data_IF_528930890995
#
_entry.id   IF_528930890995
#
_cell.length_a   1.000
_cell.length_b   1.000
_cell.length_c   1.000
_cell.angle_alpha   90.00
_cell.angle_beta   90.00
_cell.angle_gamma   90.00
#
_symmetry.space_group_name_H-M   'P 1'
#
loop_
_entity.id
_entity.type
_entity.pdbx_description
1 polymer ?
#
# COMPACT_ATOMS: atom_id res chain seq x y z
N UNK A 1 -45.49 -40.44 -0.85
CA UNK A 1 -44.00 -40.06 -2.11
C UNK A 1 -43.74 -38.78 -3.22
N UNK A 2 -42.72 -38.30 -3.21
CA UNK A 2 -42.02 -37.52 -3.82
C UNK A 2 -42.70 -35.89 -3.39
N UNK A 3 -41.88 -35.35 -2.89
CA UNK A 3 -41.28 -33.61 -3.04
C UNK A 3 -39.74 -33.93 -2.95
N UNK A 4 -38.97 -34.54 -4.34
CA UNK A 4 -37.82 -35.03 -4.36
C UNK A 4 -37.14 -34.10 -5.41
N UNK A 5 -38.05 -32.47 -5.55
CA UNK A 5 -37.64 -31.80 -6.84
C UNK A 5 -37.62 -31.02 -6.88
N UNK A 6 -37.11 -30.05 -6.02
CA UNK A 6 -36.98 -28.74 -5.28
C UNK A 6 -35.12 -28.61 -4.96
N UNK A 7 -34.38 -29.69 -4.16
CA UNK A 7 -33.43 -29.52 -3.74
C UNK A 7 -31.74 -29.58 -5.17
N UNK A 8 -32.66 -28.59 -6.02
CA UNK A 8 -31.16 -28.91 -7.28
C UNK A 8 -31.07 -27.63 -7.57
N UNK A 9 -31.25 -26.56 -6.88
CA UNK A 9 -31.52 -24.96 -7.44
C UNK A 9 -30.64 -23.92 -6.34
N UNK A 10 -30.38 -24.35 -5.07
CA UNK A 10 -29.72 -23.63 -4.12
C UNK A 10 -28.21 -24.69 -3.69
N UNK A 11 -27.54 -24.73 -4.94
CA UNK A 11 -26.49 -25.37 -4.75
C UNK A 11 -25.36 -25.07 -5.89
N UNK A 12 -25.23 -23.28 -6.34
CA UNK A 12 -24.90 -22.95 -7.27
C UNK A 12 -24.47 -21.95 -7.31
N UNK A 13 -24.43 -21.12 -5.58
CA UNK A 13 -24.04 -20.17 -5.50
C UNK A 13 -23.01 -20.11 -4.36
N UNK A 14 -21.96 -21.43 -4.11
CA UNK A 14 -21.21 -21.31 -3.01
C UNK A 14 -19.88 -21.79 -3.62
N UNK A 15 -19.16 -21.82 -4.56
CA UNK A 15 -18.85 -22.43 -5.36
C UNK A 15 -17.15 -21.16 -5.93
N UNK A 16 -17.87 -20.06 -5.67
CA UNK A 16 -16.84 -18.31 -6.27
C UNK A 16 -16.13 -18.39 -4.84
N UNK A 17 -16.36 -18.58 -3.63
CA UNK A 17 -15.68 -18.58 -2.38
C UNK A 17 -14.38 -19.67 -1.85
N UNK A 18 -13.57 -19.72 -3.47
CA UNK A 18 -12.81 -20.79 -3.35
C UNK A 18 -11.39 -19.63 -4.09
N UNK A 19 -11.37 -19.14 -3.04
CA UNK A 19 -10.11 -18.08 -3.28
C UNK A 19 -9.35 -18.56 -1.95
N UNK A 20 -8.48 -19.63 -2.18
CA UNK A 20 -7.74 -19.45 -1.63
C UNK A 20 -6.64 -18.59 -2.18
N UNK A 21 -6.00 -17.54 -1.36
CA UNK A 21 -4.41 -17.19 -1.60
C UNK A 21 -3.54 -16.33 -2.11
N UNK A 22 -4.74 -15.58 -3.56
CA UNK A 22 -3.76 -14.36 -4.05
C UNK A 22 -3.63 -13.68 -3.36
N UNK A 23 -2.07 -13.15 -3.45
CA UNK A 23 -1.36 -12.05 -2.19
C UNK A 23 -1.39 -11.06 -3.02
N UNK A 24 -1.79 -9.97 -1.73
CA UNK A 24 -2.66 -8.50 -1.82
C UNK A 24 -1.86 -8.05 -2.36
N UNK A 25 -0.15 -8.24 -2.79
CA UNK A 25 0.47 -7.22 -3.53
C UNK A 25 -0.29 -7.95 -5.10
N UNK A 26 -0.27 -8.71 -5.26
CA UNK A 26 -0.59 -8.84 -7.05
C UNK A 26 -2.12 -7.92 -7.37
N UNK A 27 -1.42 -6.73 -8.37
CA UNK A 27 -2.02 -6.22 -9.12
C UNK A 27 -1.54 -4.95 -9.61
N UNK A 28 -1.80 -3.56 -9.99
CA UNK A 28 -1.06 -2.86 -10.27
C UNK A 28 -1.78 -1.17 -9.76
N UNK A 29 -0.45 -0.68 -9.11
CA UNK A 29 -1.00 0.19 -7.96
C UNK A 29 -0.37 1.38 -8.52
N UNK A 30 -1.21 2.96 -8.13
CA UNK A 30 -0.29 3.99 -8.26
C UNK A 30 -0.79 5.27 -7.32
N UNK A 31 0.05 5.81 -6.53
CA UNK A 31 0.39 6.68 -5.56
C UNK A 31 -0.86 7.52 -5.41
N UNK A 32 -1.42 6.75 -4.04
CA UNK A 32 -2.55 7.56 -3.18
C UNK A 32 -1.87 8.53 -2.49
N UNK A 33 -1.76 9.83 -3.08
CA UNK A 33 -1.14 10.90 -2.95
C UNK A 33 -1.63 11.65 -1.32
N UNK A 34 -3.09 11.42 -1.42
CA UNK A 34 -4.23 12.43 -0.73
C UNK A 34 -3.81 11.54 0.72
N UNK A 35 -4.50 10.30 0.57
CA UNK A 35 -4.30 9.18 2.04
C UNK A 35 -2.88 9.27 2.49
N UNK A 36 -1.74 9.31 1.71
CA UNK A 36 -0.38 9.49 2.14
C UNK A 36 -0.03 10.39 2.59
N UNK A 37 -0.42 11.94 2.68
CA UNK A 37 -0.19 12.78 3.12
C UNK A 37 -1.00 12.93 4.20
N UNK A 38 -2.54 12.78 4.47
CA UNK A 38 -3.10 12.76 5.24
C UNK A 38 -2.59 11.36 6.81
N UNK A 39 -1.82 10.79 6.23
CA UNK A 39 -1.39 9.53 7.07
C UNK A 39 -0.40 10.51 7.87
N UNK A 40 0.89 10.52 7.32
CA UNK A 40 1.90 11.27 7.48
C UNK A 40 1.90 12.42 8.29
N UNK A 41 0.82 13.18 8.19
CA UNK A 41 0.79 14.20 8.70
C UNK A 41 -0.16 14.53 10.17
N UNK A 42 -0.99 12.85 10.23
CA UNK A 42 -1.98 12.86 11.34
C UNK A 42 -1.08 12.33 12.42
N UNK A 43 0.03 12.07 12.08
CA UNK A 43 0.69 11.47 13.79
C UNK A 43 1.05 12.27 14.39
N UNK A 44 0.78 12.96 15.86
CA UNK A 44 1.24 13.82 16.46
C UNK A 44 2.58 13.92 16.81
N UNK A 45 3.36 14.28 16.76
CA UNK A 45 4.98 14.97 17.96
C UNK A 45 4.54 15.34 18.69
N UNK A 46 3.71 15.05 19.57
CA UNK A 46 3.21 15.52 21.26
C UNK A 46 2.68 17.58 21.12
N UNK A 47 1.61 17.07 22.30
CA UNK A 47 0.92 18.58 22.38
C UNK A 47 1.78 19.78 23.13
N UNK A 48 2.52 21.04 22.16
CA UNK A 48 3.53 21.60 23.16
C UNK A 48 2.16 23.24 23.56
N UNK A 49 1.40 22.71 24.73
CA UNK A 49 0.60 23.88 25.21
C UNK A 49 1.09 25.21 25.79
N UNK A 50 1.22 26.22 24.45
CA UNK A 50 1.26 27.45 24.34
C UNK A 50 1.29 28.28 23.65
N UNK A 51 0.14 29.57 23.61
CA UNK A 51 -0.37 30.34 23.06
C UNK A 51 0.42 30.88 21.57
N UNK A 52 1.82 30.71 21.41
CA UNK A 52 2.53 30.67 20.03
C UNK A 52 2.73 29.51 19.59
N UNK A 53 2.14 28.57 20.12
CA UNK A 53 2.12 27.43 18.90
C UNK A 53 1.55 27.58 17.01
N UNK A 54 0.63 28.56 17.41
CA UNK A 54 -0.33 29.00 15.86
C UNK A 54 0.79 28.85 15.26
N UNK A 55 1.55 30.02 14.94
CA UNK A 55 2.71 30.40 13.95
C UNK A 55 3.91 29.21 13.58
N UNK A 56 4.36 28.94 14.55
CA UNK A 56 5.52 27.78 14.67
C UNK A 56 5.08 26.22 14.22
N UNK A 57 3.74 25.88 14.31
CA UNK A 57 2.84 25.03 14.05
C UNK A 57 2.86 24.87 12.43
N UNK A 58 2.02 26.73 12.41
CA UNK A 58 1.79 26.42 10.67
C UNK A 58 2.89 26.09 10.10
N UNK A 59 4.10 26.57 10.41
CA UNK A 59 5.35 26.83 9.94
C UNK A 59 6.09 25.22 9.71
N UNK A 60 6.00 24.31 10.71
CA UNK A 60 6.03 22.86 10.76
C UNK A 60 5.82 22.38 10.24
N UNK A 61 4.34 22.67 10.07
CA UNK A 61 3.73 21.99 8.77
C UNK A 61 3.54 21.85 7.97
N UNK A 62 3.87 23.35 7.41
CA UNK A 62 3.97 24.14 6.17
C UNK A 62 6.07 23.16 5.48
N UNK A 63 7.14 22.95 6.76
CA UNK A 63 8.43 22.23 6.72
C UNK A 63 7.80 20.41 5.80
N UNK A 64 7.19 20.09 6.89
CA UNK A 64 6.78 19.04 6.94
C UNK A 64 5.78 18.23 5.73
N UNK A 65 5.10 19.42 5.08
CA UNK A 65 4.28 19.27 4.04
C UNK A 65 5.28 19.24 2.47
N UNK A 66 6.09 19.90 2.59
CA UNK A 66 7.09 20.22 2.22
C UNK A 66 8.05 18.74 1.65
N UNK A 67 8.58 18.43 2.80
CA UNK A 67 9.90 17.39 2.81
C UNK A 67 8.79 15.87 2.14
N UNK A 68 7.30 15.78 2.57
CA UNK A 68 6.81 14.89 1.69
C UNK A 68 6.05 14.95 0.63
N UNK A 69 6.27 16.32 0.40
CA UNK A 69 6.73 16.31 -1.36
C UNK A 69 7.55 15.85 -1.90
N UNK A 70 8.48 16.14 -1.16
CA UNK A 70 9.59 16.00 -2.23
C UNK A 70 10.00 14.35 -1.97
N UNK A 71 9.49 13.80 -1.06
CA UNK A 71 9.71 12.63 -0.79
C UNK A 71 8.77 11.47 -1.68
N UNK A 72 7.61 12.02 -1.84
CA UNK A 72 6.19 11.83 -2.73
C UNK A 72 6.82 11.83 -4.43
N UNK A 73 7.72 12.68 -4.72
CA UNK A 73 8.14 13.09 -6.08
C UNK A 73 8.64 11.81 -6.58
N UNK A 74 9.10 10.62 -6.29
CA UNK A 74 9.58 9.62 -6.62
C UNK A 74 8.90 8.78 -7.40
N UNK A 75 7.44 8.50 -6.55
CA UNK A 75 6.37 8.14 -6.83
C UNK A 75 5.05 8.73 -7.95
N UNK A 76 5.80 9.83 -8.22
CA UNK A 76 4.49 10.92 -9.68
C UNK A 76 4.74 10.05 -10.24
N UNK A 77 3.44 10.04 -11.15
CA UNK A 77 3.47 9.14 -12.28
C UNK A 77 4.02 7.71 -12.58
N UNK A 78 4.57 7.38 -11.36
CA UNK A 78 4.81 5.81 -11.71
C UNK A 78 3.48 4.54 -11.19
N UNK A 79 3.95 3.48 -12.23
CA UNK A 79 2.70 2.52 -11.83
C UNK A 79 3.55 1.42 -11.02
N UNK A 80 3.17 0.99 -9.99
CA UNK A 80 3.72 -0.55 -9.65
C UNK A 80 2.89 -1.99 -9.76
N UNK A 81 4.08 -2.71 -10.67
CA UNK A 81 2.47 -3.77 -10.96
C UNK A 81 3.61 -4.79 -10.46
N UNK A 82 2.66 -5.69 -9.80
CA UNK A 82 3.34 -7.10 -9.10
C UNK A 82 2.49 -7.97 -9.66
N UNK A 83 3.50 -9.31 -10.08
CA UNK A 83 2.89 -10.58 -10.35
C UNK A 83 3.27 -11.36 -9.08
N UNK A 84 3.16 -12.63 -9.55
CA UNK A 84 3.75 -13.69 -7.72
C UNK A 84 5.07 -13.72 -8.40
N UNK A 85 6.21 -13.35 -9.34
CA UNK A 85 7.01 -13.59 -8.68
C UNK A 85 8.26 -12.39 -9.42
N UNK A 86 7.51 -10.85 -9.75
CA UNK A 86 8.43 -9.97 -9.99
C UNK A 86 7.22 -8.55 -9.72
N UNK A 87 7.90 -7.41 -9.67
CA UNK A 87 7.75 -6.03 -9.34
C UNK A 87 8.23 -5.14 -10.71
N UNK A 88 6.76 -4.85 -11.00
CA UNK A 88 7.96 -3.53 -11.94
C UNK A 88 7.20 -1.66 -11.66
N UNK A 89 8.21 -1.12 -12.04
CA UNK A 89 8.03 0.06 -11.68
C UNK A 89 8.17 1.19 -12.94
N UNK A 90 6.75 1.26 -13.48
CA UNK A 90 6.15 1.71 -14.67
C UNK A 90 6.30 3.40 -14.86
N UNK A 91 7.45 4.08 -15.66
CA UNK A 91 7.19 5.46 -15.84
C UNK A 91 6.73 5.86 -17.28
N UNK A 92 6.05 6.30 -17.82
CA UNK A 92 5.61 6.79 -19.04
C UNK A 92 5.71 5.11 -19.91
N UNK A 93 4.95 4.35 -19.95
CA UNK A 93 5.25 2.86 -20.59
C UNK A 93 6.07 2.06 -20.20
N UNK A 94 6.99 2.48 -20.14
CA UNK A 94 8.35 1.68 -19.73
C UNK A 94 8.64 1.63 -18.39
N UNK A 95 9.25 -0.02 -18.12
CA UNK A 95 9.86 0.14 -17.04
C UNK A 95 10.41 -1.40 -16.59
N UNK A 96 11.00 -1.53 -15.41
CA UNK A 96 12.24 -2.52 -15.15
C UNK A 96 11.27 -3.25 -14.48
N UNK A 97 11.10 -4.68 -14.69
CA UNK A 97 11.10 -6.01 -13.76
C UNK A 97 12.01 -6.48 -12.83
N UNK A 98 12.13 -6.27 -11.72
CA UNK A 98 12.75 -6.72 -10.65
C UNK A 98 12.19 -7.62 -9.86
N UNK A 99 12.63 -9.16 -10.01
CA UNK A 99 12.49 -10.15 -9.08
C UNK A 99 12.46 -10.01 -7.91
N UNK A 100 11.39 -10.66 -6.97
CA UNK A 100 11.10 -10.86 -5.21
C UNK A 100 11.09 -12.07 -4.84
N UNK A 101 11.59 -11.94 -3.47
CA UNK A 101 10.87 -13.04 -2.63
C UNK A 101 10.31 -12.60 -1.24
N UNK A 102 9.17 -13.27 -1.01
CA UNK A 102 8.45 -12.66 0.66
C UNK A 102 9.56 -13.49 1.62
N UNK A 103 10.17 -12.61 2.01
CA UNK A 103 11.21 -13.45 3.27
C UNK A 103 10.45 -13.02 4.58
N UNK A 104 9.66 -12.19 4.68
CA UNK A 104 8.82 -12.72 6.09
C UNK A 104 7.42 -12.36 5.92
N UNK A 105 6.91 -12.89 6.78
CA UNK A 105 5.07 -12.40 6.99
C UNK A 105 4.80 -12.50 8.02
N UNK A 106 5.39 -11.01 9.46
CA UNK A 106 4.62 -10.79 10.41
C UNK A 106 3.19 -10.49 10.69
N UNK A 107 2.68 -10.19 9.96
CA UNK A 107 0.92 -9.91 10.17
C UNK A 107 0.43 -10.97 8.66
N UNK A 108 -1.25 -10.79 8.99
CA UNK A 108 -2.44 -11.03 7.31
C UNK A 108 -1.65 -10.36 6.50
N UNK A 109 -1.29 -9.11 6.66
CA UNK A 109 -1.65 -8.00 5.82
C UNK A 109 -0.59 -7.11 5.34
N UNK A 110 0.76 -8.02 5.95
CA UNK A 110 1.74 -7.19 6.05
C UNK A 110 3.08 -8.79 5.76
N UNK A 111 3.66 -7.81 4.61
CA UNK A 111 4.90 -9.08 3.58
C UNK A 111 6.01 -7.97 4.09
N UNK A 112 7.24 -8.96 4.12
CA UNK A 112 8.45 -8.27 3.99
C UNK A 112 9.11 -9.09 2.78
N UNK A 113 9.22 -7.80 1.70
CA UNK A 113 10.31 -8.87 0.68
C UNK A 113 11.48 -8.23 0.84
N UNK A 114 12.02 -9.26 -0.18
CA UNK A 114 13.69 -9.25 -0.92
C UNK A 114 13.80 -8.85 -2.49
N UNK A 115 14.10 -7.87 -3.22
CA UNK A 115 13.95 -7.86 -4.35
C UNK A 115 15.64 -8.10 -5.12
N UNK A 116 15.68 -8.67 -5.80
CA UNK A 116 16.72 -8.97 -6.52
C UNK A 116 18.25 -8.34 -6.28
N UNK A 117 18.07 -7.22 -6.31
CA UNK A 117 19.25 -6.15 -6.39
C UNK A 117 19.99 -6.22 -4.46
N UNK A 118 18.87 -6.86 -3.50
CA UNK A 118 19.49 -6.84 -1.82
C UNK A 118 17.98 -5.66 -1.59
N UNK A 119 17.58 -4.67 -1.82
CA UNK A 119 17.17 -4.31 -1.16
C UNK A 119 15.64 -4.90 -0.36
N UNK A 120 15.30 -4.52 0.86
CA UNK A 120 14.08 -5.20 1.26
C UNK A 120 13.35 -4.01 1.46
N UNK A 121 12.03 -4.35 1.64
CA UNK A 121 10.86 -3.62 1.27
C UNK A 121 9.64 -4.22 1.88
N UNK A 122 9.50 -3.61 3.13
CA UNK A 122 7.63 -3.78 3.92
C UNK A 122 6.57 -2.91 3.20
N UNK A 123 5.77 -4.30 3.06
CA UNK A 123 4.25 -4.05 1.65
C UNK A 123 3.38 -4.24 2.71
N UNK A 124 2.03 -3.58 2.87
CA UNK A 124 0.85 -4.04 3.81
C UNK A 124 -0.17 -3.54 3.39
N UNK A 125 -1.40 -4.66 3.16
CA UNK A 125 -3.01 -4.07 2.60
C UNK A 125 -3.17 -2.50 3.34
N UNK A 126 -3.74 -1.82 2.65
CA UNK A 126 -4.57 -1.01 2.88
C UNK A 126 -6.15 -1.10 2.38
N UNK A 127 -6.94 0.22 2.49
CA UNK A 127 -8.25 -0.04 2.36
C UNK A 127 -8.71 0.00 0.88
N UNK A 128 -7.73 0.76 0.16
CA UNK A 128 -8.14 1.11 -1.25
C UNK A 128 -7.18 0.53 -2.09
N UNK A 129 -5.72 -0.11 -1.41
CA UNK A 129 -5.13 -1.04 -2.08
C UNK A 129 -3.79 -1.37 -1.27
N UNK A 130 -2.58 -1.00 -1.71
CA UNK A 130 -1.21 -1.60 -0.76
C UNK A 130 -0.92 -0.38 -0.04
N UNK A 131 0.18 -0.31 0.60
CA UNK A 131 1.23 0.52 1.07
C UNK A 131 2.84 -0.12 1.60
N UNK A 132 3.36 0.84 1.25
CA UNK A 132 4.96 0.48 1.35
C UNK A 132 5.68 1.30 2.48
N UNK A 133 6.42 0.89 3.19
CA UNK A 133 7.09 1.48 4.28
C UNK A 133 7.88 2.03 3.79
N UNK A 134 8.61 3.28 4.24
CA UNK A 134 10.02 4.15 3.79
C UNK A 134 11.10 3.59 4.85
N UNK A 135 11.54 3.89 4.55
CA UNK A 135 13.27 3.29 4.85
C UNK A 135 13.41 4.62 5.88
N UNK A 136 13.65 4.31 7.09
CA UNK A 136 13.93 5.71 8.29
C UNK A 136 13.97 4.78 9.27
N UNK A 137 14.50 5.74 10.86
CA UNK A 137 13.80 5.93 11.75
C UNK A 137 12.19 6.03 12.44
N UNK A 138 11.40 6.74 11.57
CA UNK A 138 10.27 7.00 11.76
C UNK A 138 9.29 5.95 10.62
N UNK A 139 7.87 5.36 11.20
CA UNK A 139 7.15 4.38 10.71
C UNK A 139 6.47 5.30 9.11
N UNK A 140 7.25 5.72 8.41
CA UNK A 140 6.64 6.29 7.53
C UNK A 140 5.92 5.51 6.57
N UNK A 141 4.49 5.23 6.17
CA UNK A 141 4.12 4.99 5.32
C UNK A 141 3.36 5.31 3.56
N UNK A 142 3.78 4.96 2.44
CA UNK A 142 3.35 5.56 1.06
C UNK A 142 2.27 4.74 0.88
N UNK A 143 1.27 5.17 0.33
CA UNK A 143 0.33 4.48 0.16
C UNK A 143 -0.77 4.02 -1.58
N UNK A 144 -0.51 3.52 -2.03
CA UNK A 144 -1.19 3.13 -3.29
C UNK A 144 -2.51 2.51 -3.36
N UNK A 145 -3.31 3.34 -4.31
CA UNK A 145 -4.69 2.75 -4.86
C UNK A 145 -4.44 1.90 -6.18
N UNK A 146 -5.25 1.28 -6.38
CA UNK A 146 -5.64 0.40 -7.59
C UNK A 146 -5.46 1.31 -8.94
N UNK A 147 -4.73 0.64 -9.89
CA UNK A 147 -5.30 1.18 -10.91
C UNK A 147 -6.01 0.93 -12.09
N UNK A 148 -7.02 1.65 -12.37
CA UNK A 148 -8.51 0.84 -13.18
C UNK A 148 -7.97 0.62 -14.53
#
# INVERSE_FOLDING_TARGET
MKPLLHLAIVTFLATTLSGCGRSFLIGKWTLDRETTVAKMTAEPGQPAANPGEGFLKDLVDGLQKGVSRLLLTQFEGVEIEFTATEMRRIRNGTGEAVTYEVIEKPEADTVVLKYADGEIVTWGRADTGVRMRLAGDQEHWVYFRTVE
#
